data_IF_282757505266
#
_entry.id   IF_282757505266
#
_cell.length_a   1.000
_cell.length_b   1.000
_cell.length_c   1.000
_cell.angle_alpha   90.00
_cell.angle_beta   90.00
_cell.angle_gamma   90.00
#
_symmetry.space_group_name_H-M   'P 1'
#
loop_
_entity.id
_entity.type
_entity.pdbx_description
1 polymer ?
#
# COMPACT_ATOMS: atom_id res chain seq x y z
N UNK A 1 -3.07 7.54 31.68
CA UNK A 1 -2.38 6.32 32.37
C UNK A 1 -1.76 5.68 31.77
N UNK A 2 -0.65 5.21 32.87
CA UNK A 2 0.08 3.70 31.85
C UNK A 2 0.10 2.65 31.81
N UNK A 3 -1.24 2.14 32.76
CA UNK A 3 -2.01 1.29 32.33
C UNK A 3 -3.03 1.37 30.83
N UNK A 4 -3.40 2.86 30.92
CA UNK A 4 -4.41 2.65 29.57
C UNK A 4 -3.61 2.47 28.38
N UNK A 5 -2.31 2.98 28.77
CA UNK A 5 -1.31 2.58 27.60
C UNK A 5 -1.00 1.37 27.45
N UNK A 6 -1.03 0.26 27.88
CA UNK A 6 -0.71 -1.18 28.19
C UNK A 6 -1.82 -2.04 27.45
N UNK A 7 -2.72 -1.21 27.73
CA UNK A 7 -3.82 -2.38 27.90
C UNK A 7 -4.32 -1.62 26.47
N UNK A 8 -4.52 -0.19 25.81
CA UNK A 8 -3.84 -0.23 24.34
C UNK A 8 -3.31 -1.03 23.13
N UNK A 9 -1.93 -0.87 23.71
CA UNK A 9 -0.79 -1.76 23.43
C UNK A 9 -1.31 -2.72 22.84
N UNK A 10 -1.78 -3.40 23.75
CA UNK A 10 -1.94 -4.89 23.47
C UNK A 10 -2.98 -5.57 22.39
N UNK A 11 -4.05 -4.33 22.50
CA UNK A 11 -5.27 -3.68 21.72
C UNK A 11 -4.87 -3.72 20.38
N UNK A 12 -3.86 -2.81 19.81
CA UNK A 12 -3.07 -2.39 18.87
C UNK A 12 -3.87 -3.73 17.51
N UNK A 13 -3.97 -2.87 16.52
CA UNK A 13 -4.45 -3.54 15.37
C UNK A 13 -3.09 -3.23 14.00
N UNK A 14 -2.03 -2.13 14.42
CA UNK A 14 -1.77 -1.59 13.47
C UNK A 14 -0.26 -1.52 13.77
N UNK A 15 0.68 -0.93 13.28
CA UNK A 15 2.07 -1.09 14.03
C UNK A 15 2.18 -0.58 15.31
N UNK A 16 2.68 -1.70 16.21
CA UNK A 16 2.58 -1.59 17.74
C UNK A 16 3.79 -0.76 17.90
N UNK A 17 4.91 -0.14 16.88
CA UNK A 17 5.99 0.69 17.47
C UNK A 17 5.56 2.02 16.72
N UNK A 18 4.67 2.15 15.68
CA UNK A 18 4.18 3.57 15.99
C UNK A 18 3.05 3.89 16.64
N UNK A 19 2.50 3.18 17.47
CA UNK A 19 1.63 3.27 18.72
C UNK A 19 2.60 4.03 19.93
N UNK A 20 3.45 2.92 20.66
CA UNK A 20 4.64 3.58 21.88
C UNK A 20 5.19 5.06 21.12
N UNK A 21 5.17 4.69 19.68
CA UNK A 21 6.36 6.42 19.33
C UNK A 21 4.87 7.69 19.55
N UNK A 22 3.89 7.66 19.14
CA UNK A 22 3.02 8.22 18.94
C UNK A 22 2.36 8.57 20.58
N UNK A 23 2.56 7.54 21.14
CA UNK A 23 2.42 7.68 23.25
C UNK A 23 3.85 8.63 23.68
N UNK A 24 4.89 8.76 23.09
CA UNK A 24 6.09 10.00 23.35
C UNK A 24 5.87 11.02 22.66
N UNK A 25 5.18 11.34 21.39
CA UNK A 25 5.19 12.32 21.56
C UNK A 25 5.63 12.23 19.47
N UNK A 26 6.46 11.12 18.86
CA UNK A 26 6.94 10.90 18.38
C UNK A 26 6.12 10.54 17.26
N UNK A 27 6.33 11.32 15.88
CA UNK A 27 5.72 10.43 14.62
C UNK A 27 6.51 9.56 13.70
N UNK A 28 5.77 8.57 13.57
CA UNK A 28 6.32 7.60 12.42
C UNK A 28 5.41 7.48 11.32
N UNK A 29 6.58 7.98 10.22
CA UNK A 29 5.57 8.28 8.39
C UNK A 29 5.31 6.82 8.20
N UNK A 30 5.73 5.53 8.30
CA UNK A 30 5.71 4.10 8.09
C UNK A 30 5.74 3.62 8.79
N UNK A 31 4.88 2.24 8.49
CA UNK A 31 4.71 1.17 9.35
C UNK A 31 6.67 0.35 9.73
N UNK A 32 6.54 0.35 11.18
CA UNK A 32 8.09 -0.36 11.44
C UNK A 32 8.59 -1.32 10.60
N UNK A 33 7.96 -1.94 10.05
CA UNK A 33 8.67 -3.30 9.25
C UNK A 33 8.69 -4.49 10.03
N UNK A 34 8.90 -4.23 11.67
CA UNK A 34 9.48 -5.29 12.45
C UNK A 34 8.79 -6.05 13.53
N UNK A 35 7.66 -5.08 13.90
CA UNK A 35 6.79 -6.08 14.95
C UNK A 35 5.65 -6.76 14.19
N UNK A 36 5.80 -8.03 15.37
CA UNK A 36 4.44 -8.50 14.62
C UNK A 36 3.08 -8.66 14.60
N UNK A 37 2.68 -7.27 14.02
CA UNK A 37 1.46 -7.03 13.51
C UNK A 37 1.94 -6.53 11.95
N UNK A 38 3.24 -6.06 11.91
CA UNK A 38 3.92 -5.81 10.73
C UNK A 38 4.23 -6.81 10.02
N UNK A 39 5.07 -7.63 10.47
CA UNK A 39 5.16 -9.31 10.01
C UNK A 39 4.01 -10.08 9.85
N UNK A 40 2.66 -10.08 10.51
CA UNK A 40 1.84 -10.61 10.09
C UNK A 40 0.77 -9.86 8.88
N UNK A 41 1.59 -8.96 8.32
CA UNK A 41 0.86 -8.19 7.33
C UNK A 41 -0.41 -7.07 7.86
N UNK A 42 -0.80 -7.52 8.80
CA UNK A 42 -2.03 -6.44 9.55
C UNK A 42 -2.31 -4.95 9.61
N UNK A 43 -0.96 -4.12 9.46
CA UNK A 43 -0.33 -3.02 9.55
C UNK A 43 -0.90 -2.29 8.61
N UNK A 44 -1.93 -1.37 8.57
CA UNK A 44 -1.96 -0.29 7.54
C UNK A 44 -0.70 0.30 7.09
N UNK A 45 0.35 0.08 5.91
CA UNK A 45 1.11 0.94 5.76
C UNK A 45 0.55 1.91 4.36
N UNK A 46 0.86 3.11 4.71
CA UNK A 46 0.44 4.18 3.93
C UNK A 46 1.43 4.04 2.81
N UNK A 47 2.41 3.09 2.59
CA UNK A 47 3.80 3.08 2.00
C UNK A 47 3.19 1.87 1.26
N UNK A 48 1.98 1.96 0.56
CA UNK A 48 1.53 0.43 -0.60
C UNK A 48 2.57 0.61 -1.51
N UNK A 49 3.56 -0.22 -2.26
CA UNK A 49 4.30 -0.03 -3.12
C UNK A 49 3.20 0.47 -4.45
N UNK A 50 4.37 1.58 -4.90
CA UNK A 50 3.87 2.32 -5.71
C UNK A 50 4.78 2.66 -6.87
N UNK A 51 5.15 1.59 -7.92
CA UNK A 51 5.93 1.01 -8.61
C UNK A 51 5.36 1.95 -9.98
N UNK A 52 4.50 2.06 -9.96
CA UNK A 52 4.33 2.78 -11.33
C UNK A 52 3.53 4.13 -11.21
N UNK A 53 4.14 5.51 -11.56
CA UNK A 53 4.06 6.63 -11.56
C UNK A 53 2.60 7.23 -12.22
N UNK A 54 1.83 7.69 -11.11
CA UNK A 54 0.43 8.32 -11.75
C UNK A 54 0.73 9.41 -13.14
N UNK A 55 -0.46 8.80 -13.83
CA UNK A 55 -0.39 9.76 -15.22
C UNK A 55 0.26 8.28 -15.82
N UNK A 56 1.19 7.76 -15.57
CA UNK A 56 1.71 6.77 -16.52
C UNK A 56 0.92 5.52 -16.91
N UNK A 57 1.53 5.49 -18.75
CA UNK A 57 0.54 3.84 -19.02
C UNK A 57 1.31 2.66 -18.73
N UNK A 58 0.51 1.71 -19.07
CA UNK A 58 0.79 0.70 -18.13
C UNK A 58 0.17 -0.64 -19.35
N UNK A 59 0.59 -1.85 -19.79
CA UNK A 59 -0.24 -3.07 -20.46
C UNK A 59 -0.21 -3.99 -19.52
N UNK A 60 -1.82 -4.16 -19.47
CA UNK A 60 -2.23 -5.99 -18.84
C UNK A 60 -2.58 -6.79 -19.83
N UNK A 61 -1.97 -7.90 -20.16
CA UNK A 61 -2.11 -9.14 -20.96
C UNK A 61 -3.79 -9.10 -21.08
N UNK A 62 -4.79 -8.90 -20.15
CA UNK A 62 -6.49 -9.42 -20.95
C UNK A 62 -6.81 -7.98 -20.91
N UNK A 63 -6.54 -6.76 -20.76
CA UNK A 63 -6.90 -5.55 -20.80
C UNK A 63 -6.56 -4.65 -21.08
N UNK A 64 -5.51 -4.56 -22.01
CA UNK A 64 -4.74 -3.66 -23.47
C UNK A 64 -4.00 -2.66 -22.46
N UNK A 65 -4.24 -1.62 -23.07
CA UNK A 65 -3.38 -0.04 -22.62
C UNK A 65 -4.78 0.04 -21.29
N UNK A 66 -3.70 0.64 -20.38
CA UNK A 66 -4.45 1.64 -19.40
C UNK A 66 -3.55 2.73 -19.01
N UNK A 67 -3.88 3.79 -17.96
CA UNK A 67 -3.42 4.57 -17.57
C UNK A 67 -3.61 4.64 -15.96
N UNK A 68 -2.52 4.65 -15.23
CA UNK A 68 -2.51 4.64 -13.70
C UNK A 68 -3.14 5.70 -13.50
N UNK A 69 -4.44 6.14 -12.32
CA UNK A 69 -5.19 7.03 -12.15
C UNK A 69 -4.78 7.78 -10.35
N UNK A 70 -4.62 7.12 -9.64
CA UNK A 70 -4.17 6.88 -8.22
C UNK A 70 -3.90 5.92 -7.31
N UNK A 71 -3.36 5.67 -6.12
CA UNK A 71 -3.25 4.83 -5.05
C UNK A 71 -4.20 4.53 -4.24
N UNK A 72 -4.88 3.67 -4.03
CA UNK A 72 -6.15 3.40 -2.56
C UNK A 72 -5.15 2.47 -1.37
N UNK A 73 -4.45 3.24 -0.54
CA UNK A 73 -3.68 1.94 0.49
C UNK A 73 -2.83 1.30 -0.63
N UNK A 74 -3.00 -0.15 -0.29
CA UNK A 74 -1.73 -1.16 -0.96
C UNK A 74 -2.69 -1.47 -2.86
N UNK A 75 -3.24 -0.60 -3.20
CA UNK A 75 -4.34 -1.05 -4.37
C UNK A 75 -3.65 0.03 -5.74
N UNK A 76 -3.48 -0.31 -6.72
CA UNK A 76 -3.62 0.98 -7.70
C UNK A 76 -4.78 0.62 -8.47
N UNK A 77 -5.58 1.81 -8.90
CA UNK A 77 -6.39 2.18 -9.80
C UNK A 77 -6.04 2.85 -11.32
N UNK A 78 -6.25 1.53 -12.10
CA UNK A 78 -5.50 2.28 -13.46
C UNK A 78 -7.63 2.68 -14.39
N UNK A 79 -7.27 3.42 -15.70
CA UNK A 79 -8.17 3.18 -16.45
C UNK A 79 -7.61 2.41 -17.68
N UNK A 80 -8.31 1.39 -17.99
CA UNK A 80 -8.13 0.77 -18.93
C UNK A 80 -9.13 0.83 -20.52
N UNK A 81 -8.54 1.39 -21.73
CA UNK A 81 -9.70 1.62 -22.63
C UNK A 81 -10.58 1.17 -23.15
N UNK A 82 -10.57 -0.46 -22.92
CA UNK A 82 -11.27 -1.44 -23.29
C UNK A 82 -12.14 -1.51 -22.21
N UNK A 83 -12.11 -2.11 -21.04
CA UNK A 83 -12.92 -2.20 -19.66
C UNK A 83 -12.76 -1.23 -19.06
N UNK A 84 -12.37 -0.04 -18.58
CA UNK A 84 -12.74 0.92 -17.85
C UNK A 84 -11.42 0.97 -16.84
N UNK A 85 -12.20 1.34 -15.89
CA UNK A 85 -11.68 1.40 -14.39
C UNK A 85 -11.38 -0.23 -13.65
N UNK A 86 -9.97 -0.33 -13.24
CA UNK A 86 -9.87 -1.76 -12.77
C UNK A 86 -8.69 -1.45 -11.38
N UNK A 87 -9.60 -1.92 -10.39
CA UNK A 87 -8.62 -1.81 -8.95
C UNK A 87 -7.23 -3.03 -8.65
N UNK A 88 -6.10 -2.75 -8.51
CA UNK A 88 -5.25 -4.64 -8.39
C UNK A 88 -4.76 -3.89 -7.24
N UNK A 89 -4.32 -5.14 -6.42
CA UNK A 89 -3.36 -5.34 -5.22
C UNK A 89 -2.47 -4.54 -5.70
N UNK A 90 -1.42 -3.81 -5.58
CA UNK A 90 -0.04 -3.84 -6.14
C UNK A 90 0.96 -4.13 -5.71
N UNK A 91 0.59 -5.12 -4.87
CA UNK A 91 1.97 -6.27 -4.67
C UNK A 91 1.67 -7.18 -5.45
N UNK A 92 0.67 -7.88 -5.60
CA UNK A 92 0.12 -8.92 -7.00
C UNK A 92 0.37 -8.62 -8.09
N UNK A 93 0.40 -7.10 -8.65
CA UNK A 93 0.97 -6.48 -9.69
C UNK A 93 2.29 -6.48 -10.18
N UNK A 94 3.15 -6.63 -9.46
CA UNK A 94 4.67 -6.63 -9.37
C UNK A 94 4.83 -8.26 -9.15
N UNK A 95 4.58 -8.76 -8.29
CA UNK A 95 5.06 -10.42 -8.26
C UNK A 95 4.20 -10.96 -9.17
N UNK A 96 3.07 -11.04 -9.58
CA UNK A 96 2.82 -11.59 -10.92
C UNK A 96 2.80 -10.88 -12.28
N UNK A 97 3.94 -10.04 -12.27
CA UNK A 97 4.14 -9.13 -13.55
C UNK A 97 2.81 -8.78 -14.13
N UNK A 98 1.32 -8.44 -14.01
CA UNK A 98 0.39 -7.86 -14.39
C UNK A 98 0.50 -6.99 -14.96
N UNK A 99 1.28 -5.78 -15.05
CA UNK A 99 1.25 -4.70 -15.60
C UNK A 99 3.29 -3.86 -15.74
N UNK A 100 3.08 -4.13 -17.71
CA UNK A 100 4.51 -3.95 -17.96
C UNK A 100 4.18 -2.08 -18.43
N UNK A 101 5.15 -1.53 -17.68
CA UNK A 101 5.50 -0.19 -18.41
C UNK A 101 5.60 0.12 -19.91
N UNK A 102 5.22 0.84 -20.01
CA UNK A 102 5.27 1.44 -21.48
C UNK A 102 6.40 2.38 -21.81
N UNK A 103 7.45 2.37 -22.17
CA UNK A 103 8.45 3.25 -22.06
C UNK A 103 7.91 4.60 -23.57
N UNK A 104 8.41 5.51 -22.70
CA UNK A 104 7.90 6.80 -23.61
C UNK A 104 9.05 6.38 -24.85
N UNK A 105 8.85 6.13 -26.11
CA UNK A 105 9.88 6.57 -27.17
C UNK A 105 9.64 8.06 -27.54
#
# INVERSE_FOLDING_TARGET
SRLEMMRGYAEVRDCRRKYVLNYFGEQLDQVCGHCDNCKAGISASDSGLKPYPISSRVIHKSWGEGTVMRYEADKVVILFEQVGYKTLSTMTAVLRGLLHKVSAG
#
